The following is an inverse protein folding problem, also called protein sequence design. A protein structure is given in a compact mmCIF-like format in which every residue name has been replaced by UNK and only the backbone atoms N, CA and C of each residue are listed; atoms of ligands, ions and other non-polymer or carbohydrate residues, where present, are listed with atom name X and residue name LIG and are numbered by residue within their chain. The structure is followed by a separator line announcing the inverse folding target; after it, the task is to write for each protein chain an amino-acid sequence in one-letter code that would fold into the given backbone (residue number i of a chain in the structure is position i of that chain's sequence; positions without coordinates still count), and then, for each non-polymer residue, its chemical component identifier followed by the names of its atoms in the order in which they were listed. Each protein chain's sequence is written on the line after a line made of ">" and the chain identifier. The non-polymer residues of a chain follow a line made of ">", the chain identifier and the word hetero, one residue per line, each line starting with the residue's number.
data_IF_900058126641
#
_entry.id   IF_900058126641
#
_cell.length_a   1.000
_cell.length_b   1.000
_cell.length_c   1.000
_cell.angle_alpha   90.00
_cell.angle_beta   90.00
_cell.angle_gamma   90.00
#
_symmetry.space_group_name_H-M   'P 1'
#
loop_
_entity.id
_entity.type
_entity.pdbx_description
1 polymer ?
#
# COMPACT_ATOMS: atom_id res chain seq x y z
N UNK A 1 6.69 38.04 5.99
CA UNK A 1 8.18 37.31 6.79
C UNK A 1 7.72 36.12 5.34
N UNK A 2 7.86 35.72 4.78
CA UNK A 2 7.97 34.52 3.88
C UNK A 2 8.57 32.94 4.71
N UNK A 3 8.13 32.67 5.45
CA UNK A 3 8.24 31.10 6.28
C UNK A 3 8.37 29.98 5.60
N UNK A 4 9.56 29.34 5.35
CA UNK A 4 10.06 28.25 4.69
C UNK A 4 8.57 27.20 4.94
N UNK A 5 8.20 26.79 4.21
CA UNK A 5 7.58 25.55 3.61
C UNK A 5 8.62 24.83 3.23
N UNK A 6 9.74 23.95 4.02
CA UNK A 6 10.65 23.55 3.43
C UNK A 6 10.18 22.20 2.65
N UNK A 7 10.80 22.23 1.69
CA UNK A 7 10.24 20.60 0.79
C UNK A 7 11.07 19.42 1.46
N UNK A 8 9.65 18.98 2.90
CA UNK A 8 9.88 18.13 3.76
C UNK A 8 9.90 17.21 2.70
N UNK A 9 10.91 16.29 2.55
CA UNK A 9 11.64 14.77 1.96
C UNK A 9 10.45 14.09 2.48
N UNK A 10 9.54 13.31 1.46
CA UNK A 10 8.34 12.30 1.76
C UNK A 10 8.67 10.75 1.74
N UNK A 11 8.55 10.14 1.92
CA UNK A 11 9.06 8.60 2.17
C UNK A 11 7.55 7.77 2.16
N UNK A 12 7.16 7.03 0.99
CA UNK A 12 5.74 6.56 0.53
C UNK A 12 6.73 4.76 1.33
N UNK A 13 5.90 4.36 2.09
CA UNK A 13 6.24 2.80 2.69
C UNK A 13 4.73 2.26 2.30
N UNK A 14 4.82 1.36 1.78
CA UNK A 14 3.88 0.07 0.78
C UNK A 14 4.31 -1.35 1.51
N UNK A 15 3.41 -1.78 2.44
CA UNK A 15 3.75 -3.10 3.30
C UNK A 15 2.62 -4.08 2.77
N UNK A 16 2.85 -4.84 2.48
CA UNK A 16 1.85 -6.27 1.62
C UNK A 16 2.05 -7.30 3.09
N UNK A 17 1.00 -7.04 3.85
CA UNK A 17 0.24 -7.59 4.48
C UNK A 17 -0.12 -9.05 4.24
N UNK A 18 -0.29 -9.56 2.95
CA UNK A 18 -0.22 -10.94 2.81
C UNK A 18 0.92 -12.01 2.69
N UNK A 19 2.04 -10.97 2.57
CA UNK A 19 3.13 -11.76 2.05
C UNK A 19 4.18 -11.49 3.27
N UNK A 20 4.23 -10.16 3.92
CA UNK A 20 4.96 -10.01 5.09
C UNK A 20 4.34 -9.60 5.94
N UNK A 21 3.34 -10.49 7.28
CA UNK A 21 2.57 -10.58 7.86
C UNK A 21 3.52 -10.25 9.28
N UNK A 22 2.80 -9.27 10.20
CA UNK A 22 3.70 -9.31 11.55
C UNK A 22 3.97 -10.54 12.03
N UNK A 23 4.83 -10.74 12.47
CA UNK A 23 5.69 -12.14 12.94
C UNK A 23 4.79 -12.28 14.24
N UNK A 24 5.07 -13.98 14.26
CA UNK A 24 4.45 -13.97 15.54
C UNK A 24 4.78 -13.98 17.15
N UNK A 25 3.84 -13.67 18.16
CA UNK A 25 4.12 -12.52 19.28
C UNK A 25 5.18 -11.51 18.89
N UNK A 26 5.11 -10.69 18.03
CA UNK A 26 5.27 -9.31 17.45
C UNK A 26 4.12 -8.57 17.94
N UNK A 27 4.56 -7.15 18.48
CA UNK A 27 3.56 -6.48 19.11
C UNK A 27 3.23 -5.22 17.57
N UNK A 28 2.35 -5.52 17.02
CA UNK A 28 1.72 -4.79 15.38
C UNK A 28 1.80 -3.24 15.77
N UNK A 29 1.70 -2.42 16.98
CA UNK A 29 1.80 -1.36 17.57
C UNK A 29 3.15 -0.70 17.48
N UNK A 30 3.80 -1.62 17.21
CA UNK A 30 5.60 -1.75 17.18
C UNK A 30 5.94 -1.17 15.67
N UNK A 31 5.31 -2.16 15.02
CA UNK A 31 5.71 -2.15 13.49
C UNK A 31 5.79 -0.23 12.88
N UNK A 32 5.52 0.52 13.25
CA UNK A 32 5.65 2.01 12.44
C UNK A 32 6.66 2.06 13.08
N UNK A 33 7.24 2.41 14.17
CA UNK A 33 8.34 2.55 14.45
C UNK A 33 9.69 2.31 14.17
N UNK A 34 9.39 0.86 14.06
CA UNK A 34 10.43 -0.05 13.54
C UNK A 34 10.72 0.38 12.03
N UNK A 35 9.55 0.49 11.34
CA UNK A 35 9.43 1.32 9.71
C UNK A 35 10.23 2.08 10.27
N UNK A 36 9.84 3.18 10.58
CA UNK A 36 10.61 5.12 10.71
C UNK A 36 11.85 4.60 10.88
N UNK A 37 12.31 4.16 11.25
CA UNK A 37 13.67 4.33 12.20
C UNK A 37 14.37 3.53 11.35
N UNK A 38 13.92 2.50 10.48
CA UNK A 38 14.80 1.70 9.15
C UNK A 38 15.12 2.47 8.69
N UNK A 39 14.01 3.41 7.64
CA UNK A 39 13.63 4.25 6.85
C UNK A 39 14.52 5.64 7.23
N UNK A 40 14.66 6.33 8.35
CA UNK A 40 15.54 7.06 8.56
C UNK A 40 17.24 6.70 8.64
N UNK A 41 17.65 5.76 9.00
CA UNK A 41 18.54 5.14 9.15
C UNK A 41 19.19 4.98 7.92
N UNK A 42 18.42 4.22 6.86
CA UNK A 42 18.62 3.58 5.37
C UNK A 42 19.12 5.52 4.71
N UNK A 43 18.41 6.19 5.02
CA UNK A 43 18.31 7.86 4.40
C UNK A 43 19.82 8.63 4.88
N UNK A 44 19.84 8.34 5.87
CA UNK A 44 21.08 9.54 6.83
C UNK A 44 20.77 10.72 7.41
N UNK A 45 18.71 10.44 6.93
CA UNK A 45 18.28 12.20 7.71
C UNK A 45 16.94 11.52 8.02
N UNK A 46 15.77 12.28 8.57
CA UNK A 46 14.67 12.58 9.06
C UNK A 46 13.96 12.35 8.20
N UNK A 47 12.50 12.31 7.58
CA UNK A 47 11.99 12.34 6.75
C UNK A 47 10.26 12.17 7.01
N UNK A 48 9.44 12.22 6.52
CA UNK A 48 7.80 12.54 7.04
C UNK A 48 7.76 11.32 6.49
N UNK A 49 7.37 9.99 7.03
CA UNK A 49 7.10 8.81 6.37
C UNK A 49 5.42 8.50 6.22
N UNK A 50 5.09 7.99 5.47
CA UNK A 50 3.73 8.04 5.10
C UNK A 50 3.36 5.90 5.03
N UNK A 51 3.00 5.49 5.86
CA UNK A 51 3.20 4.02 5.73
C UNK A 51 1.80 3.20 5.37
N UNK A 52 1.47 2.99 4.01
CA UNK A 52 0.48 1.68 3.35
C UNK A 52 0.30 0.70 3.81
N UNK A 53 -0.42 0.13 4.99
CA UNK A 53 -0.19 -1.20 5.22
C UNK A 53 -1.76 -2.05 4.37
N UNK A 54 -1.50 -2.37 3.18
CA UNK A 54 -1.72 -2.84 2.21
C UNK A 54 -2.12 -4.68 1.80
N UNK A 55 -3.20 -5.25 1.37
CA UNK A 55 -3.68 -6.33 0.73
C UNK A 55 -4.81 -6.94 0.40
N UNK A 56 -5.17 -7.98 0.76
CA UNK A 56 -6.28 -8.10 1.19
C UNK A 56 -6.68 -8.67 2.56
N UNK A 57 -7.26 -7.39 3.12
CA UNK A 57 -7.81 -7.46 4.54
C UNK A 57 -9.12 -7.98 5.05
N UNK A 58 -9.98 -8.85 4.34
CA UNK A 58 -11.08 -9.38 4.36
C UNK A 58 -10.30 -10.62 5.49
N UNK A 59 -9.39 -11.32 5.14
CA UNK A 59 -8.92 -12.33 5.72
C UNK A 59 -7.67 -12.38 6.78
N UNK A 60 -7.54 -11.00 7.30
CA UNK A 60 -7.00 -10.28 8.12
C UNK A 60 -7.61 -10.39 9.93
N UNK A 61 -7.34 -10.34 11.10
CA UNK A 61 -8.46 -10.28 12.15
C UNK A 61 -8.50 -8.74 11.93
N UNK A 62 -9.82 -8.68 12.70
CA UNK A 62 -10.45 -7.61 13.25
C UNK A 62 -9.40 -6.28 14.29
N UNK A 63 -9.01 -7.34 15.03
CA UNK A 63 -8.04 -6.68 16.34
C UNK A 63 -6.76 -6.16 15.51
N UNK A 64 -6.08 -6.96 14.76
CA UNK A 64 -4.89 -6.59 14.34
C UNK A 64 -5.12 -5.55 13.31
N UNK A 65 -6.23 -5.21 12.53
CA UNK A 65 -6.14 -4.46 11.82
C UNK A 65 -6.22 -2.61 12.00
N UNK A 66 -6.89 -3.19 13.57
CA UNK A 66 -7.41 -1.87 14.08
C UNK A 66 -6.06 -1.54 15.11
N UNK A 67 -5.12 -2.51 15.85
CA UNK A 67 -4.28 -2.39 16.31
C UNK A 67 -2.88 -1.60 15.29
N UNK A 68 -2.62 -2.39 14.22
CA UNK A 68 -2.17 -1.53 12.78
C UNK A 68 -2.77 -0.31 12.54
N UNK A 69 -3.95 0.21 12.04
CA UNK A 69 -4.65 1.67 12.04
C UNK A 69 -4.14 2.86 13.09
N UNK A 70 -4.18 2.08 14.53
CA UNK A 70 -4.00 2.90 15.77
C UNK A 70 -2.67 3.18 15.79
N UNK A 71 -1.90 2.42 15.38
CA UNK A 71 -0.63 3.03 15.27
C UNK A 71 -0.14 4.35 14.29
N UNK A 72 -1.46 4.68 13.69
CA UNK A 72 -1.61 5.65 12.23
C UNK A 72 -0.74 5.09 11.21
N UNK A 73 -0.70 3.77 10.71
CA UNK A 73 -0.44 3.05 9.35
C UNK A 73 -1.98 3.06 8.68
N UNK A 74 -1.83 3.63 7.82
CA UNK A 74 -3.08 3.83 6.47
C UNK A 74 -3.32 2.20 6.18
N UNK A 75 -4.71 1.91 6.08
CA UNK A 75 -4.74 0.32 5.57
C UNK A 75 -5.77 0.48 4.50
N UNK A 76 -5.01 -0.40 3.55
CA UNK A 76 -5.73 -0.51 2.48
C UNK A 76 -6.13 -1.34 1.94
N UNK A 77 -7.36 -1.56 1.35
CA UNK A 77 -7.91 -3.24 1.06
C UNK A 77 -7.26 -2.96 -0.72
N UNK A 78 -6.57 -3.57 -1.15
CA UNK A 78 -5.96 -3.51 -1.99
C UNK A 78 -5.75 -5.33 -3.05
N UNK A 79 -7.07 -6.30 -3.18
CA UNK A 79 -6.57 -7.49 -3.40
C UNK A 79 -5.70 -7.96 -4.75
N UNK A 80 -5.19 -6.99 -5.71
CA UNK A 80 -5.00 -7.12 -6.91
C UNK A 80 -3.43 -7.34 -6.95
N UNK A 81 -2.64 -7.29 -5.79
CA UNK A 81 -1.28 -6.84 -6.28
C UNK A 81 -0.74 -5.60 -6.56
N UNK A 82 0.34 -5.84 -7.98
CA UNK A 82 1.39 -5.67 -8.71
C UNK A 82 -0.12 -4.14 -9.10
N UNK A 83 -1.22 -4.50 -9.87
CA UNK A 83 -2.33 -3.86 -10.22
C UNK A 83 -2.53 -2.64 -10.03
N UNK A 84 -3.17 -2.76 -8.24
CA UNK A 84 -2.98 -1.87 -7.36
C UNK A 84 -2.02 -1.00 -6.77
N UNK A 85 -0.78 -1.97 -6.38
CA UNK A 85 0.13 -1.50 -6.04
C UNK A 85 0.48 0.04 -7.03
N UNK A 86 0.47 -0.65 -8.65
CA UNK A 86 0.94 0.79 -9.40
C UNK A 86 0.25 1.68 -9.61
N UNK A 87 -1.34 1.65 -9.36
CA UNK A 87 -2.28 2.67 -8.96
C UNK A 87 -2.12 3.55 -8.01
N UNK A 88 -1.79 3.01 -6.60
CA UNK A 88 -1.35 3.99 -5.47
C UNK A 88 0.03 4.51 -5.78
N UNK A 89 0.91 3.79 -6.32
CA UNK A 89 2.50 4.15 -6.59
C UNK A 89 2.21 5.57 -7.79
N UNK A 90 1.54 5.54 -8.59
CA UNK A 90 0.68 6.38 -9.80
C UNK A 90 0.49 7.74 -8.94
N UNK A 91 -0.88 7.77 -8.51
CA UNK A 91 -1.24 8.67 -7.40
C UNK A 91 -0.60 9.42 -6.47
N UNK A 92 0.25 8.36 -5.63
CA UNK A 92 1.26 9.43 -4.77
C UNK A 92 2.69 9.73 -5.19
N UNK A 93 3.11 9.61 -7.10
CA UNK A 93 3.73 10.38 -7.52
C UNK A 93 3.26 11.58 -8.08
N UNK A 94 1.63 11.68 -8.35
CA UNK A 94 1.14 13.08 -8.42
C UNK A 94 0.47 14.22 -7.24
N UNK A 95 0.53 13.16 -6.52
CA UNK A 95 0.40 14.39 -4.98
C UNK A 95 1.65 14.97 -4.17
N UNK A 96 2.51 14.46 -4.88
CA UNK A 96 3.77 14.59 -4.44
C UNK A 96 4.74 15.19 -6.07
N UNK A 97 4.22 15.95 -6.84
CA UNK A 97 5.33 16.74 -8.08
C UNK A 97 6.66 17.00 -7.81
N UNK A 98 6.66 17.72 -6.45
CA UNK A 98 8.36 18.83 -6.35
C UNK A 98 8.99 18.29 -5.67
N UNK A 99 8.79 16.36 -4.84
CA UNK A 99 10.10 16.45 -3.77
C UNK A 99 11.49 16.23 -4.51
N UNK A 100 12.31 16.45 -4.17
CA UNK A 100 13.46 16.02 -4.86
C UNK A 100 13.98 14.88 -3.97
N UNK A 101 13.50 14.19 -3.53
CA UNK A 101 14.05 12.69 -3.44
C UNK A 101 12.81 12.30 -3.24
N UNK A 102 12.38 11.33 -4.03
CA UNK A 102 11.15 10.52 -3.59
C UNK A 102 11.54 8.93 -3.69
N UNK A 103 11.80 8.66 -2.23
CA UNK A 103 11.22 7.37 -1.64
C UNK A 103 10.79 6.65 -1.69
N UNK A 104 10.99 5.18 -1.60
CA UNK A 104 9.86 4.04 -2.13
C UNK A 104 10.23 3.36 -1.46
N UNK A 105 9.62 2.65 -0.14
CA UNK A 105 9.98 1.27 0.57
C UNK A 105 8.65 0.28 0.34
N UNK A 106 9.23 -0.88 -0.62
CA UNK A 106 8.10 -1.96 -0.90
C UNK A 106 8.65 -3.32 0.55
N UNK A 107 7.71 -3.32 1.23
CA UNK A 107 7.69 -4.44 1.65
C UNK A 107 6.96 -5.76 1.25
N UNK A 108 7.11 -6.27 0.49
CA UNK A 108 5.97 -7.40 -0.09
C UNK A 108 7.17 -8.47 -0.74
N UNK A 109 6.97 -9.75 -0.71
CA UNK A 109 7.59 -11.05 -2.11
C UNK A 109 6.28 -11.23 -3.14
N UNK A 110 5.39 -10.52 -2.98
CA UNK A 110 4.57 -10.34 -4.10
C UNK A 110 5.54 -10.58 -5.39
N UNK A 111 5.35 -11.32 -6.26
CA UNK A 111 6.20 -10.92 -7.38
C UNK A 111 5.69 -9.91 -8.42
N UNK A 112 4.68 -9.65 -8.52
CA UNK A 112 3.87 -8.91 -9.13
C UNK A 112 4.02 -7.48 -8.83
N UNK A 113 4.27 -7.16 -7.51
CA UNK A 113 4.77 -5.74 -6.89
C UNK A 113 6.23 -5.51 -6.87
N UNK A 114 6.77 -6.56 -6.83
CA UNK A 114 8.46 -6.39 -7.01
C UNK A 114 9.25 -6.05 -8.39
N UNK A 115 8.10 -6.25 -9.39
CA UNK A 115 7.80 -5.83 -10.38
C UNK A 115 8.71 -5.09 -10.97
N UNK A 116 10.32 -4.42 -11.12
CA UNK A 116 11.34 -3.49 -11.69
C UNK A 116 10.05 -2.50 -12.86
N UNK A 117 9.32 -2.91 -13.31
CA UNK A 117 8.35 -2.51 -14.61
C UNK A 117 7.61 -1.38 -13.84
N UNK A 118 7.24 -1.70 -12.41
CA UNK A 118 6.12 -0.69 -12.23
C UNK A 118 6.62 0.60 -11.70
N UNK A 119 7.91 0.46 -11.27
CA UNK A 119 8.98 1.41 -10.90
C UNK A 119 9.45 2.29 -11.76
N UNK A 120 9.87 1.78 -13.00
CA UNK A 120 10.39 2.32 -14.37
C UNK A 120 9.85 3.63 -14.82
N UNK A 121 8.66 4.08 -14.94
CA UNK A 121 7.94 5.23 -15.00
C UNK A 121 8.25 6.52 -14.34
N UNK A 122 9.13 6.29 -13.19
CA UNK A 122 9.19 6.97 -11.75
C UNK A 122 10.51 7.40 -11.47
N UNK A 123 10.83 8.43 -11.13
CA UNK A 123 11.93 8.62 -10.45
C UNK A 123 12.29 8.15 -8.89
N UNK A 124 11.46 6.99 -8.56
CA UNK A 124 11.64 6.86 -6.96
C UNK A 124 13.26 6.04 -7.08
N UNK A 125 13.60 6.76 -5.57
CA UNK A 125 14.64 5.48 -4.75
C UNK A 125 14.02 4.26 -4.18
N UNK A 126 14.25 3.24 -4.62
CA UNK A 126 13.00 1.71 -3.97
C UNK A 126 13.92 1.52 -3.39
N UNK A 127 13.47 0.63 -2.33
CA UNK A 127 14.41 -0.22 -1.16
C UNK A 127 12.88 -0.99 -1.35
N UNK A 128 13.79 -2.93 -0.91
CA UNK A 128 13.04 -3.59 -1.14
C UNK A 128 13.24 -4.58 0.13
N UNK A 129 11.91 -4.86 1.06
CA UNK A 129 11.72 -5.26 2.14
C UNK A 129 10.95 -6.63 1.61
N UNK A 130 11.47 -8.37 2.27
CA UNK A 130 11.07 -9.18 2.08
C UNK A 130 11.06 -10.18 3.06
N UNK A 131 10.33 -11.22 3.34
CA UNK A 131 10.18 -11.87 4.28
C UNK A 131 12.14 -13.35 4.62
N UNK A 132 12.45 -13.47 5.24
CA UNK A 132 14.14 -14.25 5.38
C UNK A 132 14.14 -15.43 3.83
N UNK A 133 12.93 -15.88 4.26
CA UNK A 133 13.02 -17.47 3.37
C UNK A 133 12.17 -17.09 1.89
N UNK A 134 11.77 -16.04 2.00
CA UNK A 134 10.98 -15.53 0.85
C UNK A 134 11.51 -14.86 -0.14
N UNK A 135 12.96 -14.50 -0.39
CA UNK A 135 13.27 -13.63 -1.48
C UNK A 135 13.01 -13.89 -2.88
N UNK A 136 12.62 -12.88 -3.42
CA UNK A 136 11.67 -13.14 -4.64
C UNK A 136 12.87 -12.97 -5.89
N UNK A 137 12.90 -14.21 -6.45
CA UNK A 137 13.78 -14.62 -7.54
C UNK A 137 13.71 -13.92 -8.73
N UNK A 138 12.76 -12.74 -8.72
CA UNK A 138 12.66 -11.69 -9.90
C UNK A 138 13.99 -10.90 -9.51
N UNK A 139 14.32 -10.73 -8.13
CA UNK A 139 15.85 -9.41 -7.93
C UNK A 139 16.36 -10.56 -8.67
N UNK A 140 16.98 -11.86 -8.80
CA UNK A 140 18.50 -12.07 -9.16
C UNK A 140 18.40 -12.24 -11.05
N UNK A 141 17.03 -12.78 -11.61
CA UNK A 141 16.74 -12.52 -13.19
C UNK A 141 16.84 -10.79 -13.20
N UNK A 142 17.33 -10.15 -13.12
CA UNK A 142 17.79 -8.79 -13.24
C UNK A 142 18.74 -8.44 -14.34
N UNK A 143 18.72 -8.14 -15.65
CA UNK A 143 20.03 -7.17 -15.96
C UNK A 143 20.39 -6.27 -14.89
N UNK A 144 21.95 -5.79 -14.79
CA UNK A 144 22.07 -4.75 -13.56
C UNK A 144 21.62 -3.52 -14.33
N UNK A 145 21.38 -3.35 -15.74
CA UNK A 145 20.73 -1.82 -16.16
C UNK A 145 19.50 -1.52 -15.93
N UNK A 146 18.50 -2.83 -15.31
CA UNK A 146 17.46 -2.77 -14.92
C UNK A 146 16.94 -3.04 -13.23
N UNK A 147 18.10 -2.91 -12.52
CA UNK A 147 17.99 -2.90 -10.90
C UNK A 147 17.52 -1.50 -11.02
N UNK A 148 16.24 -1.48 -10.25
CA UNK A 148 15.64 -0.49 -9.51
C UNK A 148 16.11 -0.32 -7.92
N UNK A 149 15.73 -1.42 -7.33
CA UNK A 149 16.33 -1.82 -5.87
C UNK A 149 17.70 -1.08 -5.65
N UNK A 150 17.86 -0.11 -4.66
CA UNK A 150 18.92 0.27 -4.39
C UNK A 150 19.64 -0.14 -2.99
N UNK A 151 18.74 -0.97 -1.88
CA UNK A 151 18.88 -1.83 -1.24
C UNK A 151 17.38 -2.86 -0.91
N UNK A 152 18.17 -3.83 -0.60
CA UNK A 152 16.93 -4.85 -0.04
C UNK A 152 17.24 -5.08 1.52
N UNK A 153 16.54 -5.77 2.53
CA UNK A 153 16.22 -6.17 3.81
C UNK A 153 15.59 -7.41 3.85
N UNK A 154 15.96 -7.97 4.88
CA UNK A 154 14.53 -9.01 5.66
C UNK A 154 14.06 -8.49 6.54
N UNK A 155 12.42 -8.82 6.12
CA UNK A 155 11.72 -8.51 6.98
C UNK A 155 11.10 -8.29 8.70
N UNK A 156 11.87 -9.11 9.22
CA UNK A 156 12.46 -9.78 10.65
C UNK A 156 13.31 -9.32 11.15
N UNK A 157 14.77 -9.15 10.31
CA UNK A 157 15.44 -8.35 10.78
C UNK A 157 15.07 -7.03 10.93
N UNK A 158 14.84 -6.13 10.04
CA UNK A 158 14.49 -5.01 9.86
C UNK A 158 13.55 -4.46 11.51
N UNK A 159 12.53 -5.48 11.27
CA UNK A 159 11.83 -5.19 12.83
C UNK A 159 12.59 -5.55 14.16
N UNK A 160 13.54 -6.46 14.41
CA UNK A 160 13.93 -6.81 15.70
C UNK A 160 15.59 -5.49 15.72
N UNK A 161 16.27 -5.02 14.56
CA UNK A 161 16.81 -4.36 14.69
C UNK A 161 16.68 -2.93 15.07
N UNK A 162 15.55 -2.31 14.78
CA UNK A 162 14.21 -1.29 15.21
C UNK A 162 13.69 -1.11 16.28
N UNK A 163 13.70 -2.52 17.31
CA UNK A 163 12.68 -2.50 18.08
C UNK A 163 12.78 -1.59 19.37
N UNK A 164 13.85 -0.72 19.64
CA UNK A 164 14.27 0.03 20.75
C UNK A 164 14.06 1.47 20.67
N UNK A 165 13.57 1.74 18.99
CA UNK A 165 13.38 2.99 18.81
C UNK A 165 11.96 3.45 19.94
N UNK A 166 11.46 4.66 19.87
CA UNK A 166 10.45 4.99 20.73
C UNK A 166 9.78 5.55 19.79
N UNK A 167 8.42 5.41 19.53
CA UNK A 167 7.21 5.56 19.05
C UNK A 167 7.43 7.17 18.75
N UNK A 168 7.19 7.52 17.31
CA UNK A 168 7.47 9.09 16.87
C UNK A 168 6.03 9.62 17.17
N UNK A 169 5.79 10.55 17.33
CA UNK A 169 4.36 11.22 17.97
C UNK A 169 3.75 11.17 16.20
N UNK A 170 2.76 10.25 16.10
CA UNK A 170 1.61 10.47 14.72
C UNK A 170 0.86 11.65 15.02
N UNK A 171 1.50 12.08 13.72
CA UNK A 171 0.60 13.53 13.14
C UNK A 171 -1.11 13.26 13.31
N UNK A 172 -1.87 13.60 13.72
CA UNK A 172 -3.25 14.12 13.69
C UNK A 172 -3.97 13.68 12.71
N UNK A 173 -3.33 14.27 11.56
CA UNK A 173 -3.80 14.21 10.10
C UNK A 173 -4.32 13.17 9.12
N UNK A 174 -4.43 11.60 10.01
CA UNK A 174 -4.77 10.27 8.90
C UNK A 174 -4.84 9.32 9.91
N UNK A 175 -5.62 8.59 10.15
CA UNK A 175 -5.78 7.14 9.65
C UNK A 175 -7.17 7.02 9.00
N UNK A 176 -6.94 7.33 7.51
CA UNK A 176 -7.69 6.55 6.59
C UNK A 176 -7.79 5.16 6.59
N UNK A 177 -8.57 4.63 6.16
CA UNK A 177 -8.65 3.06 6.06
C UNK A 177 -9.25 3.73 4.61
N UNK A 178 -8.58 2.61 3.28
CA UNK A 178 -9.22 2.67 1.82
C UNK A 178 -9.46 1.68 1.89
N UNK A 179 -10.60 1.43 1.05
CA UNK A 179 -11.00 0.25 0.09
C UNK A 179 -10.68 0.63 -1.33
N UNK A 180 -9.77 -0.11 -2.13
CA UNK A 180 -9.49 0.57 -3.63
C UNK A 180 -10.57 -0.17 -4.95
N UNK A 181 -11.30 -1.46 -4.19
CA UNK A 181 -12.48 -1.93 -4.68
C UNK A 181 -13.44 -0.95 -5.01
N UNK A 182 -14.04 -0.86 -3.52
CA UNK A 182 -15.15 0.25 -3.70
C UNK A 182 -14.97 2.05 -3.94
N UNK A 183 -13.64 2.27 -4.06
CA UNK A 183 -13.14 3.54 -4.42
C UNK A 183 -13.90 4.19 -3.38
N UNK A 184 -13.54 4.08 -1.97
CA UNK A 184 -14.10 3.81 -0.40
C UNK A 184 -13.10 4.47 0.61
N UNK A 185 -13.54 5.49 1.52
CA UNK A 185 -12.37 5.93 2.34
C UNK A 185 -13.59 6.24 3.86
N UNK A 186 -12.60 5.32 4.93
CA UNK A 186 -13.06 5.56 6.62
C UNK A 186 -12.03 5.96 7.04
N UNK A 187 -12.99 6.90 8.59
CA UNK A 187 -11.81 7.51 9.32
C UNK A 187 -12.22 7.12 10.46
N UNK A 188 -13.03 6.10 10.30
CA UNK A 188 -12.82 4.79 11.65
C UNK A 188 -12.65 2.99 11.18
N UNK A 189 -11.55 2.75 11.32
CA UNK A 189 -11.18 1.78 11.06
C UNK A 189 -12.33 0.21 11.22
N UNK A 190 -13.41 0.38 12.65
CA UNK A 190 -14.58 -0.47 12.83
C UNK A 190 -16.29 0.21 10.98
N UNK A 191 -15.50 0.91 11.01
CA UNK A 191 -16.86 1.43 10.01
C UNK A 191 -15.75 0.74 9.01
N UNK A 192 -14.89 0.88 8.54
CA UNK A 192 -13.78 0.30 7.37
C UNK A 192 -13.97 -1.20 6.80
N UNK A 193 -13.76 -1.94 8.54
CA UNK A 193 -14.22 -3.45 9.28
C UNK A 193 -15.32 -3.88 8.54
N UNK A 194 -16.39 -3.15 8.75
CA UNK A 194 -17.99 -3.51 8.65
C UNK A 194 -17.94 -3.47 7.50
N UNK A 195 -17.52 -2.89 6.65
CA UNK A 195 -17.58 -2.61 4.83
C UNK A 195 -17.28 -3.72 4.41
N UNK A 196 -16.36 -3.91 4.92
CA UNK A 196 -15.22 -4.90 4.27
C UNK A 196 -15.73 -6.34 4.08
N UNK A 197 -17.27 -6.69 4.99
CA UNK A 197 -18.42 -7.53 5.61
C UNK A 197 -19.31 -7.59 4.93
N UNK A 198 -19.33 -6.10 3.95
CA UNK A 198 -20.82 -6.00 3.37
C UNK A 198 -21.04 -6.54 2.40
N UNK A 199 -22.53 -6.58 1.82
CA UNK A 199 -22.41 -7.34 0.30
C UNK A 199 -22.60 -6.47 -0.48
N UNK A 200 -22.73 -5.15 -0.43
CA UNK A 200 -22.09 -4.05 -1.27
C UNK A 200 -20.76 -4.75 -1.47
N UNK A 201 -19.83 -4.84 -0.72
CA UNK A 201 -18.65 -4.84 -1.01
C UNK A 201 -18.23 -5.95 -1.98
N UNK A 202 -18.81 -7.06 -1.30
CA UNK A 202 -18.52 -8.54 -2.01
C UNK A 202 -18.47 -8.44 -3.06
N UNK A 203 -20.22 -7.67 -3.01
CA UNK A 203 -20.60 -7.57 -4.89
C UNK A 203 -19.63 -6.81 -5.91
N UNK A 204 -19.10 -5.76 -5.37
CA UNK A 204 -18.02 -5.09 -5.90
C UNK A 204 -16.68 -5.59 -6.20
N UNK A 205 -16.36 -6.76 -5.50
CA UNK A 205 -15.01 -7.54 -5.46
C UNK A 205 -15.09 -8.76 -6.19
N UNK A 206 -16.96 -9.27 -6.58
CA UNK A 206 -16.91 -9.95 -7.51
C UNK A 206 -17.35 -9.73 -8.86
N UNK A 207 -16.63 -8.69 -9.39
CA UNK A 207 -17.48 -8.24 -10.77
C UNK A 207 -15.82 -7.26 -10.45
N UNK A 208 -15.26 -7.43 -10.06
CA UNK A 208 -13.95 -6.95 -10.23
C UNK A 208 -12.49 -8.08 -10.40
N UNK A 209 -12.86 -9.04 -9.37
CA UNK A 209 -11.87 -10.19 -9.47
C UNK A 209 -12.27 -11.50 -10.62
N UNK A 210 -11.55 -11.73 -11.14
CA UNK A 210 -11.90 -13.19 -12.00
C UNK A 210 -12.64 -14.38 -11.54
N UNK A 211 -14.11 -14.31 -12.08
CA UNK A 211 -14.73 -15.48 -11.67
C UNK A 211 -13.96 -16.92 -12.21
N UNK A 212 -14.06 -17.84 -11.38
CA UNK A 212 -13.80 -19.41 -12.34
C UNK A 212 -15.12 -19.15 -13.31
N UNK A 213 -14.98 -19.23 -14.53
CA UNK A 213 -15.98 -19.84 -15.36
C UNK A 213 -16.96 -20.93 -15.43
N UNK A 214 -16.16 -21.85 -14.43
CA UNK A 214 -17.38 -23.15 -14.06
C UNK A 214 -18.06 -23.30 -12.88
N UNK A 215 -17.58 -22.13 -11.73
CA UNK A 215 -18.86 -22.48 -10.39
C UNK A 215 -18.64 -21.00 -9.85
N UNK A 216 -18.49 -20.04 -10.91
CA UNK A 216 -18.62 -18.44 -10.30
C UNK A 216 -17.84 -18.31 -9.13
N UNK A 217 -17.27 -18.87 -8.75
CA UNK A 217 -16.47 -18.00 -7.88
C UNK A 217 -14.91 -17.13 -7.76
N UNK A 218 -14.43 -16.35 -6.96
CA UNK A 218 -13.58 -15.72 -7.50
C UNK A 218 -12.09 -16.43 -7.53
N UNK A 219 -11.45 -16.02 -8.31
CA UNK A 219 -9.83 -16.44 -8.56
C UNK A 219 -9.45 -15.57 -7.80
N UNK A 220 -8.25 -16.37 -6.71
CA UNK A 220 -6.96 -16.31 -5.92
C UNK A 220 -7.53 -15.46 -4.83
N UNK A 221 -7.90 -16.57 -3.99
CA UNK A 221 -7.36 -16.48 -2.29
C UNK A 221 -7.39 -18.03 -2.22
N UNK A 222 -5.82 -18.26 -1.81
CA UNK A 222 -5.42 -19.84 -1.47
C UNK A 222 -6.31 -20.71 -1.97
N UNK A 223 -5.44 -21.42 -3.02
CA UNK A 223 -5.39 -22.61 -3.69
C UNK A 223 -4.49 -23.64 -3.08
N UNK A 224 -5.91 -23.91 -1.82
CA UNK A 224 -4.91 -25.47 -1.69
C UNK A 224 -6.61 -26.74 -1.77
N UNK A 225 -6.07 -27.30 -2.97
CA UNK A 225 -6.40 -28.67 -3.60
C UNK A 225 -6.75 -28.93 -4.65
N UNK A 226 -6.62 -29.19 -6.03
CA UNK A 226 -6.50 -30.62 -7.03
C UNK A 226 -7.82 -30.47 -8.07
N UNK A 227 -7.03 -29.96 -9.45
CA UNK A 227 -7.44 -30.89 -11.04
C UNK A 227 -8.21 -29.78 -11.60
N UNK A 228 -8.22 -29.75 -13.01
CA UNK A 228 -7.44 -29.07 -14.16
C UNK A 228 -8.50 -28.90 -15.23
N UNK A 229 -7.59 -27.84 -15.78
CA UNK A 229 -8.64 -26.97 -17.10
C UNK A 229 -9.41 -27.15 -18.25
N UNK A 230 -10.05 -26.61 -18.26
CA UNK A 230 -10.21 -26.20 -20.35
C UNK A 230 -10.92 -24.90 -20.44
N UNK A 231 -10.62 -23.78 -21.77
CA UNK A 231 -10.86 -23.37 -22.53
C UNK A 231 -10.93 -21.99 -22.25
N UNK A 232 -10.56 -21.03 -23.17
CA UNK A 232 -10.35 -19.81 -22.95
C UNK A 232 -11.39 -19.02 -23.95
N UNK A 233 -12.28 -17.61 -23.32
CA UNK A 233 -12.58 -16.42 -24.50
C UNK A 233 -12.29 -15.59 -24.04
N UNK A 234 -11.73 -14.21 -24.60
CA UNK A 234 -11.42 -13.09 -24.49
C UNK A 234 -12.32 -11.88 -24.34
N UNK A 235 -12.59 -11.22 -23.72
CA UNK A 235 -13.24 -10.06 -23.97
C UNK A 235 -12.77 -8.57 -23.30
N UNK A 236 -13.46 -7.59 -24.02
CA UNK A 236 -12.70 -6.33 -25.09
C UNK A 236 -13.39 -5.01 -24.41
N UNK A 237 -12.37 -3.70 -23.83
CA UNK A 237 -12.39 -3.12 -24.29
C UNK A 237 -14.00 -1.61 -23.41
N UNK A 238 -14.84 -2.15 -23.37
CA UNK A 238 -16.11 -0.99 -22.29
C UNK A 238 -15.96 -0.27 -21.29
N UNK A 239 -15.25 -0.96 -20.33
CA UNK A 239 -15.08 -0.39 -19.05
C UNK A 239 -14.73 0.53 -19.08
N UNK A 240 -13.77 1.30 -19.70
CA UNK A 240 -12.58 2.37 -19.61
C UNK A 240 -12.71 3.71 -19.50
N UNK A 241 -14.30 3.97 -20.14
CA UNK A 241 -14.79 5.40 -20.08
C UNK A 241 -15.65 6.03 -18.81
N UNK A 242 -16.60 4.93 -18.14
CA UNK A 242 -16.98 5.20 -16.40
C UNK A 242 -16.31 5.24 -15.89
N UNK A 243 -15.08 4.99 -15.84
CA UNK A 243 -13.95 4.88 -14.68
C UNK A 243 -13.00 6.23 -14.79
N UNK A 244 -12.68 6.96 -16.37
CA UNK A 244 -12.72 7.87 -16.18
C UNK A 244 -13.22 9.51 -15.94
N UNK A 245 -14.31 8.98 -16.06
CA UNK A 245 -15.59 10.06 -15.46
C UNK A 245 -15.33 10.22 -13.65
N UNK A 246 -15.83 8.64 -13.17
CA UNK A 246 -15.69 8.73 -11.64
C UNK A 246 -14.43 9.40 -11.01
N UNK A 247 -13.13 8.94 -11.33
CA UNK A 247 -11.79 9.59 -11.36
C UNK A 247 -11.69 11.13 -11.23
N UNK A 248 -12.25 11.63 -11.56
CA UNK A 248 -12.16 13.19 -12.05
C UNK A 248 -12.83 13.63 -10.88
N UNK A 249 -14.04 13.33 -10.57
CA UNK A 249 -14.89 13.30 -9.37
C UNK A 249 -14.23 13.21 -8.04
N UNK A 250 -13.57 12.03 -7.59
CA UNK A 250 -12.71 11.60 -6.95
C UNK A 250 -11.51 12.68 -6.66
N UNK A 251 -11.08 12.84 -7.56
CA UNK A 251 -9.50 13.92 -7.79
C UNK A 251 -9.59 15.56 -7.19
N UNK A 252 -11.49 15.87 -7.53
CA UNK A 252 -11.70 17.15 -7.18
C UNK A 252 -12.12 17.43 -5.84
N UNK A 253 -13.24 16.27 -5.15
CA UNK A 253 -13.41 16.14 -3.90
C UNK A 253 -12.54 15.83 -3.15
N UNK A 254 -11.16 14.73 -2.96
CA UNK A 254 -10.33 14.79 -2.69
C UNK A 254 -9.28 15.80 -2.47
N UNK A 255 -9.06 16.62 -3.72
CA UNK A 255 -8.19 18.04 -3.43
C UNK A 255 -9.00 18.96 -2.61
N UNK A 256 -10.17 19.22 -3.03
CA UNK A 256 -11.11 20.28 -2.10
C UNK A 256 -11.36 19.80 -0.23
N UNK A 257 -11.22 18.49 0.04
CA UNK A 257 -10.79 17.92 1.13
C UNK A 257 -9.83 18.69 1.85
N UNK A 258 -8.68 18.12 0.56
CA UNK A 258 -7.48 18.31 1.52
C UNK A 258 -7.01 20.09 1.44
N UNK A 259 -7.69 20.90 0.54
CA UNK A 259 -7.28 22.45 0.55
C UNK A 259 -7.77 22.75 1.53
N UNK A 260 -9.29 22.34 2.13
CA UNK A 260 -9.83 22.72 2.94
C UNK A 260 -9.13 22.86 3.94
N UNK A 261 -8.81 21.75 4.64
CA UNK A 261 -7.84 21.13 5.49
C UNK A 261 -6.60 22.08 6.03
N UNK A 262 -5.92 22.48 4.81
CA UNK A 262 -4.83 23.78 4.59
C UNK A 262 -5.13 24.74 5.07
N UNK A 263 -6.45 25.06 4.69
CA UNK A 263 -6.97 26.24 4.88
C UNK A 263 -7.01 26.71 6.81
N UNK A 264 -7.35 26.10 7.51
CA UNK A 264 -7.77 26.07 8.91
C UNK A 264 -6.39 26.46 9.85
N UNK A 265 -5.17 26.09 9.29
CA UNK A 265 -3.58 26.12 9.64
C UNK A 265 -3.60 27.46 9.36
N UNK A 266 -4.19 28.53 8.63
CA UNK A 266 -3.84 29.97 8.94
C UNK A 266 -4.48 30.93 9.44
N UNK A 267 -5.22 29.94 10.30
CA UNK A 267 -6.15 31.22 11.24
C UNK A 267 -6.38 30.33 12.54
N UNK A 268 -5.37 29.62 12.70
CA UNK A 268 -4.69 29.36 14.53
C UNK A 268 -3.39 30.00 14.65
#
# INVERSE_FOLDING_TARGET
>A
MAGDAALQRRTGVWWDLNTCPVPDGFDPRRVRGCIESAVHKQMGHRSKVVIYAMGNLEYISSDLLEEIAYSGIVLVHAPCGGNDFRKLLGEWSQLNPSSPAYTVMLISCNYTMVDPYLFRPTRFTAFCVYPKDSRPVTLDQQPVAQKVFVGEFVWETLLNDNITCEMMTVNEDEPLCICDICDDTFEICAEFITHLKSEEHIKELSDIVPRDSWYGKPMHFAMFAIIPATTIITCSSITKVKIIIARRIWLRKWLKKRIARAGREIHK
#
